data_IF_469250955385
#
_entry.id   IF_469250955385
#
_cell.length_a   1.000
_cell.length_b   1.000
_cell.length_c   1.000
_cell.angle_alpha   90.00
_cell.angle_beta   90.00
_cell.angle_gamma   90.00
#
_symmetry.space_group_name_H-M   'P 1'
#
loop_
_entity.id
_entity.type
_entity.pdbx_description
1 polymer ?
#
# COMPACT_ATOMS: atom_id res chain seq x y z
N UNK A 1 11.62 -20.45 17.45
CA UNK A 1 12.19 -19.51 16.70
C UNK A 1 10.71 -19.01 15.84
N UNK A 2 9.94 -17.77 16.53
CA UNK A 2 8.61 -17.68 16.03
C UNK A 2 8.84 -16.86 14.82
N UNK A 3 8.33 -17.48 13.76
CA UNK A 3 8.60 -17.05 12.43
C UNK A 3 7.39 -15.61 12.50
N UNK A 4 7.88 -14.22 11.86
CA UNK A 4 7.43 -13.52 12.11
C UNK A 4 6.69 -13.28 10.94
N UNK A 5 5.15 -12.89 11.45
CA UNK A 5 4.20 -12.98 10.05
C UNK A 5 4.33 -12.22 9.29
N UNK A 6 4.24 -12.40 8.34
CA UNK A 6 4.53 -11.09 6.76
C UNK A 6 3.11 -10.02 6.85
N UNK A 7 3.10 -9.09 7.08
CA UNK A 7 2.39 -8.04 6.26
C UNK A 7 1.57 -7.59 5.02
N UNK A 8 0.56 -7.39 4.47
CA UNK A 8 0.32 -7.09 3.67
C UNK A 8 -0.55 -5.81 3.36
N UNK A 9 -0.18 -4.56 3.02
CA UNK A 9 -0.71 -3.46 2.76
C UNK A 9 -1.58 -3.35 1.64
N UNK A 10 -3.11 -2.83 1.34
CA UNK A 10 -3.47 -3.03 0.43
C UNK A 10 -4.01 -1.74 -0.07
N UNK A 11 -3.84 -0.85 -1.06
CA UNK A 11 -4.50 0.33 -1.57
C UNK A 11 -4.75 0.66 -2.57
N UNK A 12 -5.42 1.37 -3.41
CA UNK A 12 -5.46 2.02 -4.88
C UNK A 12 -4.75 3.07 -5.37
N UNK A 13 -3.53 2.83 -6.74
CA UNK A 13 -3.18 3.36 -7.23
C UNK A 13 -3.83 4.47 -7.43
N UNK A 14 -5.00 4.39 -8.19
CA UNK A 14 -5.30 5.61 -8.92
C UNK A 14 -5.35 7.03 -8.81
N UNK A 15 -5.66 7.61 -9.27
CA UNK A 15 -5.71 9.61 -9.24
C UNK A 15 -6.82 9.43 -8.98
N UNK A 16 -8.11 8.47 -8.74
CA UNK A 16 -9.18 8.82 -8.25
C UNK A 16 -9.11 8.17 -6.65
N UNK A 17 -8.97 9.80 -5.99
CA UNK A 17 -8.50 9.63 -4.23
C UNK A 17 -9.64 9.29 -3.53
N UNK A 18 -10.68 8.95 -4.30
CA UNK A 18 -12.07 8.13 -3.38
C UNK A 18 -11.78 6.73 -3.39
N UNK A 19 -10.41 6.25 -3.63
CA UNK A 19 -10.42 4.37 -3.73
C UNK A 19 -9.81 4.23 -1.80
N UNK A 20 -11.10 3.26 -1.22
CA UNK A 20 -10.88 3.39 -0.40
C UNK A 20 -9.19 2.12 -0.26
N UNK A 21 -8.37 2.04 0.63
CA UNK A 21 -6.83 1.12 0.69
C UNK A 21 -7.24 0.46 2.12
N UNK A 22 -7.19 -0.75 2.17
CA UNK A 22 -7.26 -1.90 3.43
C UNK A 22 -5.93 -1.85 3.76
N UNK A 23 -5.81 -1.59 5.16
CA UNK A 23 -4.75 -2.16 6.31
C UNK A 23 -4.96 -3.18 6.84
N UNK A 24 -4.86 -4.51 6.07
CA UNK A 24 -5.46 -5.94 5.99
C UNK A 24 -4.41 -6.46 7.19
N UNK A 25 -4.70 -7.53 7.53
CA UNK A 25 -3.48 -8.51 8.03
C UNK A 25 -3.65 -9.91 7.55
N UNK A 26 -2.21 -10.35 7.17
CA UNK A 26 -2.50 -11.51 6.21
C UNK A 26 -3.21 -12.18 5.67
N UNK A 27 -4.23 -12.61 5.16
CA UNK A 27 -5.21 -13.02 4.65
C UNK A 27 -7.08 -12.95 5.30
N UNK A 28 -6.80 -11.73 6.26
CA UNK A 28 -7.99 -11.53 6.41
C UNK A 28 -7.97 -10.04 6.50
N UNK A 29 -8.32 -9.54 4.65
CA UNK A 29 -8.99 -8.27 4.37
C UNK A 29 -10.41 -8.01 4.80
N UNK A 30 -10.58 -7.38 5.63
CA UNK A 30 -12.12 -7.31 6.07
C UNK A 30 -12.66 -5.40 6.23
N UNK A 31 -13.90 -5.31 5.93
CA UNK A 31 -13.97 -3.77 5.88
C UNK A 31 -13.70 -2.81 6.77
N UNK A 32 -13.98 -3.60 8.19
CA UNK A 32 -13.90 -2.43 8.93
C UNK A 32 -12.25 -2.61 9.53
N UNK A 33 -11.05 -2.53 8.46
CA UNK A 33 -10.08 -2.26 8.44
C UNK A 33 -9.17 -1.30 7.13
N UNK A 34 -10.92 -0.82 6.31
CA UNK A 34 -10.22 0.04 5.31
C UNK A 34 -10.34 1.19 5.84
N UNK A 35 -9.06 2.36 5.26
CA UNK A 35 -8.62 3.76 5.36
C UNK A 35 -8.59 4.46 4.57
N UNK A 36 -9.02 5.43 4.22
CA UNK A 36 -9.09 6.45 3.74
C UNK A 36 -7.68 7.19 3.26
N UNK A 37 -6.73 7.61 2.03
CA UNK A 37 -5.64 7.53 1.66
C UNK A 37 -5.96 9.31 1.07
N UNK A 38 -5.00 10.04 1.53
CA UNK A 38 -4.67 11.35 0.63
C UNK A 38 -3.53 11.21 0.20
N UNK A 39 -3.13 11.83 -1.04
CA UNK A 39 -1.81 11.68 -1.82
C UNK A 39 -1.19 12.96 -1.15
N UNK A 40 -0.01 13.16 -0.67
CA UNK A 40 0.69 14.35 -0.50
C UNK A 40 1.28 14.91 -1.37
N UNK A 41 1.93 13.63 -2.61
CA UNK A 41 2.86 14.25 -3.65
C UNK A 41 2.90 12.72 -4.11
N UNK A 42 2.30 12.79 -5.65
CA UNK A 42 2.72 11.44 -6.33
C UNK A 42 3.52 12.51 -7.75
N UNK A 43 4.85 12.05 -7.95
CA UNK A 43 5.70 12.78 -9.18
C UNK A 43 5.45 11.19 -10.28
N UNK A 44 5.40 11.75 -11.27
CA UNK A 44 5.09 10.67 -12.58
C UNK A 44 6.11 10.86 -13.52
N UNK A 45 7.04 10.23 -14.25
CA UNK A 45 7.79 10.35 -15.24
C UNK A 45 8.00 8.87 -15.93
N UNK A 46 8.86 9.24 -16.84
CA UNK A 46 8.65 7.92 -18.04
C UNK A 46 9.36 6.83 -17.32
N UNK A 47 10.06 6.46 -16.35
CA UNK A 47 11.21 5.39 -15.85
C UNK A 47 10.32 5.24 -14.47
N UNK A 48 9.65 6.38 -13.71
CA UNK A 48 9.10 5.73 -12.50
C UNK A 48 7.82 6.40 -11.99
N UNK A 49 7.58 6.31 -10.89
CA UNK A 49 6.18 7.07 -10.34
C UNK A 49 6.78 6.79 -8.38
N UNK A 50 6.75 7.81 -8.21
CA UNK A 50 7.13 8.22 -6.62
C UNK A 50 6.15 8.56 -6.22
N UNK A 51 5.06 8.22 -4.84
CA UNK A 51 4.25 8.77 -4.39
C UNK A 51 4.24 8.91 -2.25
N UNK A 52 3.52 9.26 -2.04
CA UNK A 52 3.50 9.38 -0.93
C UNK A 52 2.67 9.90 -0.44
N UNK A 53 1.87 8.81 0.51
CA UNK A 53 0.04 9.04 0.79
C UNK A 53 0.67 8.79 2.67
N UNK A 54 -0.63 9.27 3.04
CA UNK A 54 -0.82 9.17 4.63
C UNK A 54 -2.84 8.93 4.54
N UNK A 55 -2.57 8.29 5.81
CA UNK A 55 -3.67 8.08 6.20
C UNK A 55 -4.10 8.42 7.97
N UNK A 56 -5.42 8.35 8.19
CA UNK A 56 -5.56 8.19 9.21
C UNK A 56 -6.09 6.26 9.83
N UNK A 57 -5.73 5.90 10.60
CA UNK A 57 -5.96 4.68 11.11
C UNK A 57 -5.78 4.36 12.25
N UNK A 58 -7.10 4.24 12.94
CA UNK A 58 -7.36 4.05 14.63
C UNK A 58 -6.46 4.87 15.64
N UNK A 59 -6.62 6.17 15.33
CA UNK A 59 -6.09 7.14 15.48
C UNK A 59 -4.87 7.47 15.36
N UNK A 60 -4.08 6.77 14.56
CA UNK A 60 -2.75 7.25 14.61
C UNK A 60 -2.66 7.10 12.76
N UNK A 61 -1.53 7.99 12.49
CA UNK A 61 -1.22 8.68 11.28
C UNK A 61 -0.08 7.45 10.55
N UNK A 62 -0.28 6.94 9.47
CA UNK A 62 0.38 5.80 8.42
C UNK A 62 1.00 7.15 7.75
N UNK A 63 2.10 7.04 7.19
CA UNK A 63 2.76 7.42 6.33
C UNK A 63 3.40 6.17 4.79
N UNK A 64 3.21 6.29 3.89
CA UNK A 64 3.84 5.24 2.83
C UNK A 64 4.61 5.97 1.89
N UNK A 65 5.87 6.25 1.68
CA UNK A 65 7.05 6.49 1.05
C UNK A 65 6.84 5.22 -0.08
N UNK A 66 6.81 5.41 -1.13
CA UNK A 66 7.24 4.30 -2.49
C UNK A 66 7.80 5.18 -4.08
N UNK A 67 8.58 4.33 -4.27
CA UNK A 67 9.15 4.17 -5.68
C UNK A 67 9.00 3.05 -6.36
N UNK A 68 7.96 2.96 -7.51
CA UNK A 68 8.01 2.16 -8.49
C UNK A 68 8.40 2.56 -9.79
N UNK A 69 9.45 1.72 -10.26
CA UNK A 69 10.16 1.41 -11.75
C UNK A 69 9.65 1.16 -12.61
N UNK A 70 8.82 1.63 -13.92
CA UNK A 70 8.84 0.57 -14.83
C UNK A 70 10.24 0.33 -15.73
N UNK A 71 9.75 -0.87 -16.14
CA UNK A 71 10.81 -1.86 -17.07
C UNK A 71 10.64 -1.60 -18.11
N UNK A 72 9.36 -1.18 -18.64
CA UNK A 72 9.42 -0.68 -20.19
C UNK A 72 7.88 0.28 -19.71
N UNK A 73 8.22 1.38 -20.36
CA UNK A 73 6.42 2.49 -20.54
C UNK A 73 5.47 2.08 -20.69
N UNK A 74 4.86 0.76 -21.64
CA UNK A 74 3.89 -0.08 -21.80
C UNK A 74 3.75 -0.53 -20.55
N UNK A 75 4.35 -0.49 -19.42
CA UNK A 75 4.25 -1.56 -18.56
C UNK A 75 3.29 -0.89 -17.17
N UNK A 76 2.02 -1.62 -17.41
CA UNK A 76 0.80 -0.97 -16.25
C UNK A 76 1.15 -1.25 -14.93
N UNK A 77 2.35 -2.31 -14.64
CA UNK A 77 2.51 -3.19 -13.41
C UNK A 77 4.20 -2.52 -13.14
N UNK A 78 4.53 -1.35 -12.68
CA UNK A 78 5.77 -1.24 -12.66
C UNK A 78 6.25 -1.77 -11.16
N UNK A 79 7.46 -1.92 -10.89
CA UNK A 79 8.39 -2.83 -9.87
C UNK A 79 8.44 -2.19 -8.67
N UNK A 80 8.36 -2.42 -7.53
CA UNK A 80 9.24 -1.64 -6.34
C UNK A 80 10.81 -1.48 -6.61
N UNK A 81 11.00 -0.47 -6.75
CA UNK A 81 12.71 0.53 -6.63
C UNK A 81 12.51 0.09 -5.05
N UNK A 82 12.16 1.31 -4.61
CA UNK A 82 12.25 1.46 -3.13
C UNK A 82 10.84 2.06 -2.20
N UNK A 83 10.89 1.37 -0.73
CA UNK A 83 9.65 2.17 -0.47
C UNK A 83 9.42 2.02 1.43
N UNK A 84 9.00 2.88 2.31
CA UNK A 84 9.07 2.92 3.22
C UNK A 84 7.52 3.19 3.94
N UNK A 85 7.20 2.01 5.24
CA UNK A 85 5.56 2.28 5.59
C UNK A 85 6.39 3.12 7.30
N UNK A 86 5.93 4.31 7.87
CA UNK A 86 5.93 4.79 8.88
C UNK A 86 4.32 5.04 9.93
N UNK A 87 5.05 4.41 11.03
CA UNK A 87 3.77 4.91 12.10
C UNK A 87 4.07 5.13 13.36
N UNK A 88 3.86 5.67 14.06
CA UNK A 88 4.60 6.39 15.49
C UNK A 88 5.57 6.86 15.66
N UNK A 89 6.46 6.78 14.66
CA UNK A 89 7.95 7.25 14.48
C UNK A 89 8.77 5.78 14.58
N UNK A 90 8.10 4.69 14.35
CA UNK A 90 8.85 3.17 13.03
C UNK A 90 8.42 3.33 11.91
N UNK A 91 9.77 2.61 11.56
CA UNK A 91 9.66 2.77 10.15
C UNK A 91 9.79 1.67 9.60
N UNK A 92 9.50 1.18 8.62
CA UNK A 92 9.73 -0.58 7.64
C UNK A 92 10.01 -0.40 6.58
N UNK A 93 10.67 -0.89 5.72
CA UNK A 93 11.02 -1.12 4.51
C UNK A 93 10.11 -1.67 3.42
N UNK A 94 9.25 -1.63 2.73
CA UNK A 94 8.69 -2.49 1.96
C UNK A 94 9.09 -2.94 1.29
N UNK A 95 8.66 -4.63 1.07
CA UNK A 95 9.59 -5.97 0.98
C UNK A 95 9.45 -6.38 -0.44
N UNK A 96 8.01 -5.70 -1.06
CA UNK A 96 7.42 -5.85 -2.58
C UNK A 96 6.14 -5.36 -2.67
N UNK A 97 5.73 -5.50 -3.94
CA UNK A 97 4.79 -4.45 -4.68
C UNK A 97 4.14 -5.21 -5.63
N UNK A 98 2.89 -5.49 -5.59
CA UNK A 98 2.26 -6.47 -6.65
C UNK A 98 0.79 -5.21 -6.94
N UNK A 99 0.66 -5.47 -8.30
CA UNK A 99 -0.56 -4.81 -9.00
C UNK A 99 -1.63 -6.04 -9.41
N UNK A 100 -3.09 -5.44 -8.83
CA UNK A 100 -4.57 -6.82 -9.30
C UNK A 100 -5.08 -5.99 -10.13
N UNK A 101 -5.67 -5.98 -11.05
CA UNK A 101 -6.65 -5.80 -11.46
C UNK A 101 -8.07 -5.35 -10.84
N UNK A 102 -8.37 -6.37 -10.05
CA UNK A 102 -9.69 -6.34 -9.08
C UNK A 102 -9.50 -7.15 -7.70
N UNK A 103 -9.70 -6.46 -6.68
CA UNK A 103 -10.06 -7.46 -5.06
C UNK A 103 -11.13 -7.49 -4.89
N UNK A 104 -12.14 -8.61 -4.33
CA UNK A 104 -13.06 -8.13 -3.38
C UNK A 104 -12.79 -8.39 -2.19
N UNK A 105 -13.53 -7.25 -1.78
CA UNK A 105 -13.78 -7.82 0.21
C UNK A 105 -14.87 -7.00 0.60
N UNK A 106 -15.73 -8.23 1.57
CA UNK A 106 -16.87 -8.44 1.51
C UNK A 106 -17.81 -8.38 0.30
N UNK A 107 -18.87 -7.34 0.58
CA UNK A 107 -19.74 -6.89 -0.79
C UNK A 107 -19.05 -6.26 -1.87
N UNK A 108 -17.71 -5.46 -1.18
CA UNK A 108 -17.33 -4.88 -2.93
C UNK A 108 -16.11 -5.21 -3.06
N UNK A 109 -16.39 -4.87 -4.64
CA UNK A 109 -15.21 -5.19 -5.30
C UNK A 109 -14.21 -3.66 -5.66
N UNK A 110 -13.01 -3.77 -5.52
CA UNK A 110 -12.41 -2.80 -6.19
C UNK A 110 -11.33 -2.99 -7.32
N UNK A 111 -11.33 -1.94 -8.19
CA UNK A 111 -10.54 -2.46 -8.79
C UNK A 111 -9.44 -1.69 -8.72
N UNK A 112 -7.80 -2.01 -9.72
CA UNK A 112 -6.85 -1.47 -9.58
C UNK A 112 -6.09 -1.32 -8.53
N UNK A 113 -5.97 -2.15 -7.88
CA UNK A 113 -5.36 -2.60 -6.71
C UNK A 113 -4.28 -2.51 -6.19
N UNK A 114 -3.07 -2.22 -5.79
CA UNK A 114 -1.96 -2.20 -5.46
C UNK A 114 -1.50 -2.77 -3.63
N UNK A 115 -0.47 -3.64 -3.24
CA UNK A 115 -0.94 -4.53 -2.11
C UNK A 115 1.05 -4.69 -2.20
N UNK A 116 0.82 -4.40 -0.98
CA UNK A 116 2.74 -3.69 -0.44
C UNK A 116 2.72 -5.04 0.58
N UNK A 117 3.97 -5.33 0.69
CA UNK A 117 4.11 -6.58 1.87
C UNK A 117 5.60 -5.77 2.36
N UNK A 118 5.53 -6.13 4.08
CA UNK A 118 6.18 -5.55 4.95
C UNK A 118 6.34 -6.85 5.51
N UNK A 119 7.68 -6.59 6.28
CA UNK A 119 8.65 -7.71 6.85
C UNK A 119 7.92 -8.61 8.41
N UNK A 120 7.47 -7.39 8.84
CA UNK A 120 6.51 -7.41 9.94
C UNK A 120 5.39 -6.90 10.25
N UNK A 121 4.30 -7.55 11.18
CA UNK A 121 3.44 -5.80 11.46
C UNK A 121 4.07 -5.32 12.10
N UNK A 122 3.58 -3.58 11.52
CA UNK A 122 3.95 -2.31 12.03
C UNK A 122 2.64 -2.07 13.04
N UNK A 123 1.78 -2.50 12.91
CA UNK A 123 0.05 -2.13 13.31
C UNK A 123 -0.14 -2.44 14.60
N UNK A 124 0.41 -3.52 15.16
CA UNK A 124 -0.04 -4.22 16.18
C UNK A 124 0.89 -3.92 17.01
N UNK A 125 0.62 -3.63 18.00
CA UNK A 125 1.66 -3.04 19.29
C UNK A 125 2.17 -4.27 20.20
#
# INVERSE_FOLDING_TARGET
MYKQKQTRVVFSFDNNEIMPSVLGWGHGLKEENICWWETISCEKNENCIECNKKANFKDKIVDIFFKIKYENPDDYFGKLDNGIVKLDGKECNILDYKCYRSLQIGQWCYDNISVIKLPYNIFIK
#
